data_IF_788314340485
#
_entry.id   IF_788314340485
#
_cell.length_a   1.000
_cell.length_b   1.000
_cell.length_c   1.000
_cell.angle_alpha   90.00
_cell.angle_beta   90.00
_cell.angle_gamma   90.00
#
_symmetry.space_group_name_H-M   'P 1'
#
loop_
_entity.id
_entity.type
_entity.pdbx_description
1 polymer ?
#
# COMPACT_ATOMS: atom_id res chain seq x y z
N UNK A 1 4.65 26.47 5.40
CA UNK A 1 4.81 25.72 6.81
C UNK A 1 5.85 25.11 7.10
N UNK A 2 6.90 25.04 8.31
CA UNK A 2 8.09 24.53 8.66
C UNK A 2 7.73 23.28 9.11
N UNK A 3 8.58 21.77 8.75
CA UNK A 3 8.30 20.70 9.18
C UNK A 3 8.60 20.31 10.47
N UNK A 4 9.34 21.01 11.20
CA UNK A 4 8.74 20.69 12.65
C UNK A 4 7.96 21.22 13.19
N UNK A 5 6.81 22.47 12.92
CA UNK A 5 5.76 22.52 13.37
C UNK A 5 4.60 21.68 12.79
N UNK A 6 4.99 20.33 11.71
CA UNK A 6 4.04 19.53 11.23
C UNK A 6 4.60 18.45 12.13
N UNK A 7 5.40 17.95 12.28
CA UNK A 7 6.50 17.13 13.11
C UNK A 7 5.65 16.84 14.53
N UNK A 8 5.64 18.48 15.46
CA UNK A 8 4.74 18.38 16.41
C UNK A 8 3.23 17.77 16.69
N UNK A 9 2.69 18.69 15.25
CA UNK A 9 1.17 18.31 15.33
C UNK A 9 0.91 17.35 14.83
N UNK A 10 1.61 16.35 14.01
CA UNK A 10 1.50 15.13 14.20
C UNK A 10 2.21 13.81 15.12
N UNK A 11 2.14 14.77 15.94
CA UNK A 11 2.74 14.03 17.14
C UNK A 11 3.98 12.45 16.97
N UNK A 12 4.80 13.08 16.31
CA UNK A 12 6.41 12.19 15.57
C UNK A 12 7.56 12.70 16.62
N UNK A 13 7.28 13.14 17.59
CA UNK A 13 8.30 14.58 18.00
C UNK A 13 9.73 13.46 18.96
N UNK A 14 10.42 12.73 18.00
CA UNK A 14 11.63 12.10 18.37
C UNK A 14 11.96 11.43 16.90
N UNK A 15 11.88 11.43 15.84
CA UNK A 15 12.46 10.95 15.06
C UNK A 15 13.18 12.11 13.77
N UNK A 16 14.41 12.06 14.50
CA UNK A 16 15.10 13.20 13.54
C UNK A 16 15.23 12.67 12.04
N UNK A 17 15.68 11.26 11.96
CA UNK A 17 15.92 10.98 10.67
C UNK A 17 14.80 11.03 9.48
N UNK A 18 13.67 11.02 10.62
CA UNK A 18 12.47 11.14 9.19
C UNK A 18 12.01 12.77 9.28
N UNK A 19 12.40 13.49 9.69
CA UNK A 19 12.38 14.70 9.44
C UNK A 19 13.20 15.28 8.54
N UNK A 20 14.97 15.04 9.09
CA UNK A 20 15.65 14.83 7.93
C UNK A 20 15.17 14.94 6.32
N UNK A 21 14.42 13.54 6.08
CA UNK A 21 14.20 12.68 5.30
C UNK A 21 12.90 13.51 4.58
N UNK A 22 11.96 14.21 4.93
CA UNK A 22 10.70 15.19 4.71
C UNK A 22 11.15 15.94 4.20
N UNK A 23 12.45 16.85 4.51
CA UNK A 23 12.82 18.55 4.21
C UNK A 23 13.89 18.00 2.66
N UNK A 24 14.15 16.51 2.87
CA UNK A 24 15.17 16.87 1.20
C UNK A 24 13.69 16.32 0.21
N UNK A 25 12.99 15.52 0.86
CA UNK A 25 11.90 15.23 -0.23
C UNK A 25 10.57 15.97 -0.47
N UNK A 26 10.72 17.65 0.36
CA UNK A 26 10.38 18.32 0.17
C UNK A 26 10.97 19.53 -0.82
N UNK A 27 12.38 19.71 -0.53
CA UNK A 27 13.39 20.61 -1.35
C UNK A 27 13.09 19.85 -2.68
N UNK A 28 13.42 18.54 -2.77
CA UNK A 28 13.10 17.77 -4.47
C UNK A 28 11.87 18.34 -4.98
N UNK A 29 10.71 17.70 -4.11
CA UNK A 29 9.13 17.99 -4.97
C UNK A 29 9.31 19.91 -5.11
N UNK A 30 9.73 20.46 -4.34
CA UNK A 30 9.99 21.87 -5.00
C UNK A 30 10.72 22.37 -5.94
N UNK A 31 11.80 21.73 -6.70
CA UNK A 31 12.73 21.81 -7.70
C UNK A 31 12.02 21.45 -8.83
N UNK A 32 11.58 19.99 -8.58
CA UNK A 32 11.20 18.87 -9.82
C UNK A 32 9.82 19.04 -10.24
N UNK A 33 8.89 19.18 -9.04
CA UNK A 33 7.71 19.35 -9.43
C UNK A 33 6.83 21.05 -8.87
N UNK A 34 6.26 21.26 -10.10
CA UNK A 34 5.09 22.43 -10.21
C UNK A 34 3.83 21.69 -9.42
N UNK A 35 3.88 21.64 -8.12
CA UNK A 35 2.63 21.34 -7.00
C UNK A 35 1.66 22.18 -7.09
N UNK A 36 1.89 23.84 -7.40
CA UNK A 36 0.70 24.47 -7.89
C UNK A 36 -0.30 24.44 -9.29
N UNK A 37 0.13 23.49 -10.10
CA UNK A 37 -0.26 23.30 -11.71
C UNK A 37 -1.37 22.23 -10.91
N UNK A 38 -1.07 21.46 -9.74
CA UNK A 38 -1.96 20.21 -9.76
C UNK A 38 -2.93 20.29 -8.44
N UNK A 39 -2.85 21.71 -8.23
CA UNK A 39 -4.15 22.15 -6.87
C UNK A 39 -2.99 21.62 -5.63
N UNK A 40 -2.56 21.97 -5.44
CA UNK A 40 -1.21 20.83 -4.45
C UNK A 40 -0.70 22.34 -3.91
N UNK A 41 -1.52 22.93 -2.67
CA UNK A 41 -0.73 24.04 -1.47
C UNK A 41 0.37 23.35 -0.74
N UNK A 42 1.22 24.68 -0.45
CA UNK A 42 2.77 23.97 0.23
C UNK A 42 2.27 23.53 1.82
N UNK A 43 1.11 24.10 2.18
CA UNK A 43 1.02 22.96 3.72
C UNK A 43 0.84 21.57 3.16
N UNK A 44 -0.48 21.39 2.31
CA UNK A 44 -0.44 20.12 2.06
C UNK A 44 1.04 19.24 1.22
N UNK A 45 1.65 19.84 0.09
CA UNK A 45 2.65 19.55 -0.60
C UNK A 45 3.80 19.05 0.60
N UNK A 46 4.17 20.00 1.61
CA UNK A 46 4.98 19.24 3.54
C UNK A 46 4.07 18.20 4.10
N UNK A 47 2.80 18.10 4.53
CA UNK A 47 2.37 16.93 4.84
C UNK A 47 2.45 15.73 4.08
N UNK A 48 1.98 15.92 2.66
CA UNK A 48 3.00 15.12 1.57
C UNK A 48 4.08 14.08 1.39
N UNK A 49 5.29 14.57 1.11
CA UNK A 49 6.93 14.75 2.12
C UNK A 49 6.56 14.07 3.06
N UNK A 50 6.17 13.90 4.11
CA UNK A 50 6.28 13.75 5.25
C UNK A 50 5.98 12.14 5.51
N UNK A 51 4.17 12.41 5.21
CA UNK A 51 3.72 10.88 4.98
C UNK A 51 5.10 9.68 4.22
N UNK A 52 5.33 10.26 3.15
CA UNK A 52 6.01 9.77 1.85
C UNK A 52 7.90 9.21 2.98
N UNK A 53 7.88 10.07 3.20
CA UNK A 53 9.03 10.54 4.15
C UNK A 53 8.98 8.93 5.68
N UNK A 54 7.85 8.68 6.14
CA UNK A 54 7.40 7.82 7.32
C UNK A 54 7.32 6.48 6.50
N UNK A 55 6.50 6.29 5.05
CA UNK A 55 6.32 5.35 4.36
C UNK A 55 8.15 4.79 4.01
N UNK A 56 9.06 5.70 3.55
CA UNK A 56 9.80 4.67 3.47
C UNK A 56 10.77 4.38 4.37
N UNK A 57 10.55 4.94 5.84
CA UNK A 57 11.22 4.78 6.72
C UNK A 57 10.65 3.55 7.48
N UNK A 58 9.82 3.57 6.96
CA UNK A 58 8.72 2.26 7.87
C UNK A 58 8.21 2.62 9.33
N UNK A 59 8.10 4.15 9.10
CA UNK A 59 7.49 4.66 10.41
C UNK A 59 6.05 4.95 10.56
N UNK A 60 5.16 4.26 11.60
CA UNK A 60 3.67 4.49 11.59
C UNK A 60 3.38 6.25 11.31
N UNK A 61 2.46 6.54 10.60
CA UNK A 61 1.86 7.83 10.42
C UNK A 61 0.60 7.63 10.45
N UNK A 62 -0.27 8.55 11.19
CA UNK A 62 -1.27 8.83 11.23
C UNK A 62 -1.69 9.81 10.11
N UNK A 63 -2.43 8.74 9.46
CA UNK A 63 -3.10 9.29 8.03
C UNK A 63 -4.11 10.22 8.13
N UNK A 64 -5.09 10.20 9.47
CA UNK A 64 -6.23 10.82 9.27
C UNK A 64 -5.80 12.48 9.78
N UNK A 65 -5.28 12.62 10.67
CA UNK A 65 -3.86 13.56 11.06
C UNK A 65 -3.89 14.47 9.64
N UNK A 66 -2.89 13.16 9.02
CA UNK A 66 -1.86 14.26 7.85
C UNK A 66 -3.72 14.70 6.86
N UNK A 67 -4.37 14.25 6.62
CA UNK A 67 -5.71 14.74 5.96
C UNK A 67 -6.28 16.05 6.36
N UNK A 68 -6.50 16.16 7.57
CA UNK A 68 -7.10 16.84 8.10
C UNK A 68 -5.91 17.99 8.10
N UNK A 69 -4.89 18.06 8.30
CA UNK A 69 -3.85 19.11 8.24
C UNK A 69 -3.53 19.62 7.06
N UNK A 70 -3.70 19.12 5.53
CA UNK A 70 -3.37 19.14 4.75
C UNK A 70 -4.57 20.48 4.14
N UNK A 71 -6.31 19.90 4.53
CA UNK A 71 -7.24 20.77 4.02
C UNK A 71 -7.87 20.21 2.85
N UNK A 72 -7.15 18.53 2.25
CA UNK A 72 -7.96 18.01 1.25
C UNK A 72 -9.18 16.97 1.86
N UNK A 73 -9.58 16.86 0.60
CA UNK A 73 -10.53 15.29 1.58
C UNK A 73 -9.85 14.12 0.85
N UNK A 74 -10.51 12.90 1.35
CA UNK A 74 -9.75 11.50 1.37
C UNK A 74 -8.65 11.30 0.24
N UNK A 75 -10.04 11.98 -1.04
CA UNK A 75 -9.99 11.32 -2.18
C UNK A 75 -8.86 12.16 -3.24
N UNK A 76 -8.93 13.54 -2.76
CA UNK A 76 -8.16 14.46 -3.09
C UNK A 76 -6.81 14.12 -2.48
N UNK A 77 -6.59 13.70 -1.54
CA UNK A 77 -5.39 13.65 -0.44
C UNK A 77 -4.63 12.31 -1.49
N UNK A 78 -5.48 11.11 -1.34
CA UNK A 78 -4.74 9.84 -2.39
C UNK A 78 -3.93 9.99 -3.42
N UNK A 79 -5.33 11.20 -4.37
CA UNK A 79 -4.23 11.45 -5.71
C UNK A 79 -3.24 12.62 -5.66
N UNK A 80 -3.39 13.26 -4.61
CA UNK A 80 -2.02 14.40 -4.53
C UNK A 80 -0.73 13.72 -4.05
N UNK A 81 -0.79 12.13 -3.02
CA UNK A 81 -0.04 11.71 -2.51
C UNK A 81 0.98 11.09 -3.75
N UNK A 82 -0.33 10.43 -4.56
CA UNK A 82 0.15 9.86 -6.01
C UNK A 82 1.03 10.52 -7.06
N UNK A 83 0.10 11.63 -6.97
CA UNK A 83 1.15 12.58 -7.63
C UNK A 83 2.26 12.68 -7.38
N UNK A 84 2.71 13.33 -6.59
CA UNK A 84 3.88 13.55 -5.64
C UNK A 84 4.87 12.29 -5.60
N UNK A 85 4.53 11.02 -5.13
CA UNK A 85 5.20 9.80 -5.13
C UNK A 85 5.87 10.03 -6.58
N UNK A 86 4.79 9.91 -7.76
CA UNK A 86 5.21 9.72 -9.05
C UNK A 86 6.11 10.82 -10.00
N UNK A 87 6.09 12.15 -9.38
CA UNK A 87 6.94 12.99 -9.71
C UNK A 87 8.80 13.12 -9.34
N UNK A 88 8.40 12.49 -7.89
CA UNK A 88 9.92 12.06 -6.88
C UNK A 88 10.41 10.89 -7.58
N UNK A 89 9.92 10.02 -8.11
CA UNK A 89 10.14 8.48 -8.62
C UNK A 89 10.11 7.92 -7.73
N UNK A 90 9.75 7.80 -6.66
CA UNK A 90 9.01 7.07 -5.60
C UNK A 90 7.79 6.39 -5.57
N UNK A 91 8.38 4.87 -6.16
CA UNK A 91 7.64 3.86 -6.31
C UNK A 91 6.72 3.19 -4.94
N UNK A 92 6.01 3.26 -5.10
CA UNK A 92 5.44 2.26 -3.48
C UNK A 92 5.67 1.15 -3.75
N UNK A 93 6.47 0.72 -3.07
CA UNK A 93 7.08 -0.70 -2.53
C UNK A 93 6.13 -1.40 -2.15
N UNK A 94 5.81 -2.23 -2.29
CA UNK A 94 4.48 -3.19 -2.07
C UNK A 94 5.85 -3.83 -0.33
N UNK A 95 5.28 -3.52 0.85
CA UNK A 95 6.03 -4.53 1.69
C UNK A 95 6.19 -5.80 1.44
N UNK A 96 7.05 -6.08 1.94
CA UNK A 96 7.57 -7.47 1.70
C UNK A 96 6.66 -8.37 3.04
N UNK A 97 6.64 -7.51 4.29
CA UNK A 97 5.85 -8.10 5.20
C UNK A 97 4.75 -8.15 5.64
N UNK A 98 4.16 -7.19 4.54
CA UNK A 98 2.54 -6.98 4.00
C UNK A 98 2.15 -8.64 3.49
N UNK A 99 3.19 -8.30 2.34
CA UNK A 99 2.91 -9.72 1.77
C UNK A 99 2.57 -10.77 2.38
N UNK A 100 4.10 -11.27 3.20
CA UNK A 100 4.23 -12.44 4.10
C UNK A 100 3.20 -12.66 4.84
N UNK A 101 2.96 -11.82 5.40
CA UNK A 101 1.74 -11.50 6.47
C UNK A 101 -0.08 -12.10 5.82
N UNK A 102 0.11 -11.37 4.87
CA UNK A 102 -1.33 -11.80 3.85
C UNK A 102 -1.40 -13.48 3.72
N UNK A 103 -0.05 -14.07 3.00
CA UNK A 103 0.30 -15.33 2.51
C UNK A 103 0.05 -16.62 4.06
N UNK A 104 0.12 -15.73 5.26
CA UNK A 104 0.41 -16.13 6.52
C UNK A 104 -1.35 -16.67 6.50
N UNK A 105 -1.81 -15.88 6.56
CA UNK A 105 -2.87 -15.67 7.09
C UNK A 105 -4.04 -15.83 5.65
N UNK A 106 -3.75 -16.24 4.56
CA UNK A 106 -4.53 -17.38 4.09
C UNK A 106 -4.67 -18.49 4.09
N UNK A 107 -2.91 -19.12 4.50
CA UNK A 107 -2.51 -20.13 4.50
C UNK A 107 -3.59 -20.88 5.62
N UNK A 108 -3.71 -20.04 6.78
CA UNK A 108 -4.13 -19.99 8.00
C UNK A 108 -5.99 -20.60 7.90
N UNK A 109 -6.12 -19.30 7.12
CA UNK A 109 -7.95 -19.50 7.06
C UNK A 109 -8.35 -20.62 5.87
N UNK A 110 -7.30 -20.70 4.93
CA UNK A 110 -7.72 -22.13 4.30
C UNK A 110 -7.66 -23.32 4.71
N UNK A 111 -6.69 -23.49 5.26
CA UNK A 111 -6.49 -24.56 6.08
C UNK A 111 -7.89 -24.99 7.42
N UNK A 112 -8.75 -24.24 7.51
CA UNK A 112 -9.69 -23.76 7.95
C UNK A 112 -10.91 -23.74 7.69
N UNK A 113 -11.18 -23.79 6.13
CA UNK A 113 -12.23 -24.31 5.37
C UNK A 113 -11.98 -25.72 4.89
N UNK A 114 -10.99 -26.35 5.09
CA UNK A 114 -10.56 -27.59 4.06
C UNK A 114 -11.06 -28.88 5.54
N UNK A 115 -11.68 -29.56 5.12
CA UNK A 115 -11.52 -30.93 6.10
C UNK A 115 -10.28 -31.84 6.53
N UNK A 116 -9.94 -31.66 7.74
CA UNK A 116 -9.23 -32.87 8.09
C UNK A 116 -8.03 -33.60 7.07
N UNK A 117 -9.01 -34.22 6.76
CA UNK A 117 -8.55 -35.05 5.76
C UNK A 117 -7.67 -34.43 4.41
N UNK A 118 -7.89 -33.64 3.83
CA UNK A 118 -7.17 -32.54 2.81
C UNK A 118 -6.53 -31.85 3.17
N UNK A 119 -6.34 -31.07 4.55
CA UNK A 119 -5.36 -30.37 4.99
C UNK A 119 -3.83 -30.75 5.27
N UNK A 120 -3.74 -32.19 4.78
CA UNK A 120 -1.82 -32.51 4.29
C UNK A 120 -1.57 -32.90 2.76
N UNK A 121 -2.45 -32.62 2.10
CA UNK A 121 -2.86 -32.51 0.25
C UNK A 121 -2.76 -30.77 0.03
N UNK A 122 -2.76 -30.14 0.57
CA UNK A 122 -3.07 -28.58 0.31
C UNK A 122 -1.44 -28.09 0.00
N UNK A 123 -0.95 -27.79 -0.90
CA UNK A 123 0.39 -27.79 -1.47
C UNK A 123 0.68 -26.01 -1.73
N UNK A 124 1.12 -25.44 -0.50
CA UNK A 124 1.42 -23.65 -0.73
C UNK A 124 2.55 -23.06 -0.98
N UNK A 125 3.17 -23.71 -1.67
CA UNK A 125 4.39 -23.71 -2.02
C UNK A 125 4.49 -23.31 -3.41
N UNK A 126 3.46 -23.45 -4.66
CA UNK A 126 2.87 -23.24 -5.78
C UNK A 126 3.41 -21.38 -5.80
N UNK A 127 4.18 -20.84 -6.80
CA UNK A 127 4.24 -19.69 -6.56
C UNK A 127 3.21 -18.88 -6.60
N UNK A 128 2.10 -19.25 -7.69
CA UNK A 128 0.72 -18.80 -8.00
C UNK A 128 0.31 -17.57 -6.93
N UNK A 129 0.45 -18.21 -5.38
CA UNK A 129 0.16 -17.81 -3.88
C UNK A 129 0.75 -16.54 -3.53
N UNK A 130 2.18 -16.51 -3.90
CA UNK A 130 2.69 -15.18 -3.94
C UNK A 130 2.47 -13.98 -4.98
N UNK A 131 2.24 -14.97 -6.15
CA UNK A 131 1.92 -13.74 -7.28
C UNK A 131 0.64 -12.86 -7.11
N UNK A 132 -0.36 -13.66 -6.77
CA UNK A 132 -1.87 -13.58 -6.51
C UNK A 132 -1.80 -12.61 -5.04
N UNK A 133 -0.97 -12.71 -4.25
CA UNK A 133 -1.15 -12.08 -3.09
C UNK A 133 -0.24 -10.70 -3.35
N UNK A 134 0.44 -11.05 -4.34
CA UNK A 134 1.03 -9.14 -4.68
C UNK A 134 0.15 -8.74 -5.70
N UNK A 135 -0.38 -9.60 -6.42
CA UNK A 135 -1.38 -8.65 -7.30
C UNK A 135 -2.65 -8.47 -6.92
N UNK A 136 -2.92 -8.70 -5.73
CA UNK A 136 -4.29 -8.21 -4.85
C UNK A 136 -3.75 -7.23 -4.02
N UNK A 137 -2.83 -7.20 -3.03
CA UNK A 137 -2.33 -6.13 -2.19
C UNK A 137 -1.94 -4.78 -2.90
N UNK A 138 -1.40 -5.11 -4.17
CA UNK A 138 -0.89 -3.63 -5.23
C UNK A 138 -2.46 -3.19 -6.07
N UNK A 139 -3.01 -3.64 -6.03
CA UNK A 139 -4.56 -3.46 -6.78
C UNK A 139 -5.29 -2.35 -5.60
N UNK A 140 -4.89 -3.03 -4.03
CA UNK A 140 -5.51 -2.09 -3.00
C UNK A 140 -4.59 -1.18 -3.00
N UNK A 141 -3.49 -0.67 -3.07
CA UNK A 141 -2.60 0.04 -3.29
C UNK A 141 -3.05 1.30 -4.31
N UNK A 142 -4.00 0.56 -5.55
CA UNK A 142 -4.10 1.32 -6.62
C UNK A 142 -2.59 1.22 -7.80
N UNK A 143 -1.95 0.59 -7.76
CA UNK A 143 -0.40 0.35 -8.10
C UNK A 143 -1.15 -0.08 -9.51
N UNK A 144 -0.70 -0.42 -11.12
CA UNK A 144 -0.68 -0.66 -12.09
C UNK A 144 -0.24 -2.07 -12.04
N UNK A 145 -0.39 -3.25 -12.58
CA UNK A 145 0.49 -4.84 -12.64
C UNK A 145 -0.20 -5.21 -13.76
N UNK A 146 0.96 -6.05 -14.39
CA UNK A 146 0.96 -6.74 -15.13
C UNK A 146 0.42 -8.11 -14.65
N UNK A 147 -0.87 -8.19 -15.09
CA UNK A 147 -0.97 -9.66 -14.55
C UNK A 147 -0.52 -10.56 -15.71
N UNK A 148 -0.21 -10.64 -17.16
CA UNK A 148 0.60 -11.30 -17.76
C UNK A 148 1.59 -12.01 -17.36
N UNK A 149 2.66 -11.08 -16.64
CA UNK A 149 4.16 -11.12 -16.29
C UNK A 149 4.06 -11.74 -15.05
N UNK A 150 3.14 -11.69 -14.36
CA UNK A 150 2.89 -12.45 -12.62
C UNK A 150 2.41 -13.92 -13.12
N UNK A 151 1.52 -14.02 -14.41
CA UNK A 151 1.30 -15.40 -14.29
C UNK A 151 2.46 -15.92 -15.17
N UNK A 152 3.34 -15.41 -15.65
CA UNK A 152 4.67 -16.24 -16.28
C UNK A 152 5.35 -16.06 -15.55
N UNK A 153 5.86 -15.69 -14.19
CA UNK A 153 6.74 -15.60 -12.96
C UNK A 153 6.29 -17.02 -12.42
N UNK A 154 4.90 -17.00 -12.07
CA UNK A 154 4.42 -18.44 -11.26
C UNK A 154 4.10 -19.66 -12.39
N UNK A 155 4.45 -19.36 -13.60
CA UNK A 155 3.99 -20.54 -14.45
C UNK A 155 2.43 -21.32 -14.38
N UNK A 156 1.91 -19.84 -14.47
CA UNK A 156 0.51 -20.33 -14.09
C UNK A 156 -0.35 -19.77 -15.34
N UNK A 157 -1.79 -20.93 -15.68
CA UNK A 157 -3.16 -20.71 -16.34
C UNK A 157 -3.68 -19.36 -15.74
N UNK A 158 -4.11 -18.84 -16.99
CA UNK A 158 -5.26 -17.65 -16.65
C UNK A 158 -6.55 -17.77 -15.36
N UNK A 159 -6.99 -19.52 -16.06
CA UNK A 159 -7.88 -19.80 -14.99
C UNK A 159 -7.51 -20.19 -14.04
N UNK A 160 -6.36 -21.28 -13.58
CA UNK A 160 -5.75 -21.33 -12.17
C UNK A 160 -5.54 -20.06 -11.60
N UNK A 161 -5.18 -18.84 -11.78
CA UNK A 161 -4.44 -17.73 -11.35
C UNK A 161 -5.86 -16.88 -11.17
N UNK A 162 -6.97 -16.52 -11.66
CA UNK A 162 -8.25 -16.40 -11.51
C UNK A 162 -9.08 -17.47 -10.38
N UNK A 163 -8.93 -17.96 -10.49
CA UNK A 163 -9.57 -19.57 -8.92
C UNK A 163 -8.95 -18.93 -7.73
N UNK A 164 -7.54 -18.95 -7.71
CA UNK A 164 -6.39 -17.97 -6.52
C UNK A 164 -6.77 -16.72 -6.16
N UNK A 165 -6.92 -15.94 -7.05
CA UNK A 165 -7.36 -15.23 -7.25
C UNK A 165 -8.94 -14.97 -6.27
N UNK A 166 -9.65 -15.40 -7.03
CA UNK A 166 -11.42 -15.48 -6.28
C UNK A 166 -11.23 -15.98 -4.57
N UNK A 167 -10.38 -16.89 -4.56
CA UNK A 167 -10.65 -17.88 -3.52
C UNK A 167 -9.90 -16.89 -1.66
N UNK A 168 -8.63 -15.90 -2.57
CA UNK A 168 -8.03 -15.34 -1.75
C UNK A 168 -8.80 -13.98 -1.45
N UNK A 169 -9.87 -13.76 -2.21
CA UNK A 169 -10.76 -12.72 -2.21
C UNK A 169 -11.68 -13.05 -1.21
N UNK A 170 -12.30 -14.39 -1.27
CA UNK A 170 -13.40 -14.84 -0.52
C UNK A 170 -12.94 -14.80 1.08
N UNK A 171 -11.82 -15.80 1.16
CA UNK A 171 -11.14 -15.81 2.64
C UNK A 171 -10.20 -14.72 3.13
N UNK A 172 -10.18 -13.66 2.55
CA UNK A 172 -9.24 -12.23 3.50
C UNK A 172 -9.83 -11.03 2.43
N UNK A 173 -11.27 -11.57 2.22
CA UNK A 173 -11.83 -10.12 1.90
C UNK A 173 -11.39 -8.38 2.76
N UNK A 174 -11.22 -8.62 4.11
CA UNK A 174 -10.70 -7.54 5.14
C UNK A 174 -9.32 -7.49 4.86
N UNK A 175 -8.57 -8.54 4.53
CA UNK A 175 -6.85 -7.54 4.22
C UNK A 175 -6.78 -7.49 2.48
N UNK A 176 -7.71 -7.96 1.66
CA UNK A 176 -7.98 -7.03 -0.03
C UNK A 176 -8.99 -5.66 0.05
N UNK A 177 -9.67 -5.06 1.51
CA UNK A 177 -9.80 -3.99 1.39
C UNK A 177 -11.61 -4.05 0.78
N UNK A 178 -12.02 -5.09 0.79
CA UNK A 178 -13.28 -6.09 0.41
C UNK A 178 -14.12 -5.79 1.04
N UNK A 179 -15.73 -5.45 1.71
CA UNK A 179 -16.48 -5.92 2.30
C UNK A 179 -17.04 -6.92 1.69
N UNK A 180 -17.27 -7.99 3.04
CA UNK A 180 -17.94 -9.35 2.85
C UNK A 180 -18.91 -9.06 2.18
N UNK A 181 -19.23 -9.25 0.90
CA UNK A 181 -20.34 -9.88 0.52
C UNK A 181 -21.40 -10.65 1.20
N UNK A 182 -22.49 -10.31 1.02
CA UNK A 182 -23.43 -10.83 2.34
C UNK A 182 -24.51 -12.21 1.55
N UNK A 183 -23.28 -13.21 1.30
CA UNK A 183 -24.48 -14.76 0.48
C UNK A 183 -25.68 -14.83 1.42
N UNK A 184 -26.70 -14.49 0.98
CA UNK A 184 -28.18 -14.64 1.29
C UNK A 184 -28.33 -16.30 0.80
#
# INVERSE_FOLDING_TARGET
MEMKVLERQLGMAADREVLRKAEELLHLCRMEFDAAAFGIGDVCQSVLCFEIACSMMQVPFDRQKGIKLSGLSDKAYNRSLTTVQNALGIRTSLNVRELATFCSRYKERFLATLPEARRRSADFDHPVFISVTFYLCARKQKASIDKAKLMEVSSTSDPEFSNVTASMTDICFDLVGVEKEKSE
#
